data_IF_600870722077
#
_entry.id   IF_600870722077
#
_cell.length_a   1.000
_cell.length_b   1.000
_cell.length_c   1.000
_cell.angle_alpha   90.00
_cell.angle_beta   90.00
_cell.angle_gamma   90.00
#
_symmetry.space_group_name_H-M   'P 1'
#
loop_
_entity.id
_entity.type
_entity.pdbx_description
1 polymer ?
#
# COMPACT_ATOMS: atom_id res chain seq x y z
N UNK A 1 29.73 27.13 -5.80
CA UNK A 1 28.41 27.08 -5.86
C UNK A 1 28.19 25.97 -6.68
N UNK A 2 28.08 24.94 -7.00
CA UNK A 2 27.04 23.67 -7.40
C UNK A 2 25.19 24.05 -7.73
N UNK A 3 25.48 24.26 -9.20
CA UNK A 3 23.88 24.17 -8.90
C UNK A 3 23.81 22.95 -9.83
N UNK A 4 23.04 21.81 -8.88
CA UNK A 4 22.65 20.38 -9.25
C UNK A 4 21.14 21.02 -9.62
N UNK A 5 20.68 21.57 -10.46
CA UNK A 5 18.92 21.29 -11.47
C UNK A 5 18.95 19.84 -11.52
N UNK A 6 18.27 19.26 -10.33
CA UNK A 6 17.70 17.61 -10.36
C UNK A 6 16.74 17.83 -11.00
N UNK A 7 17.08 17.00 -12.17
CA UNK A 7 16.86 16.37 -13.50
C UNK A 7 15.06 15.99 -12.90
N UNK A 8 14.46 16.22 -12.06
CA UNK A 8 13.42 15.52 -11.35
C UNK A 8 12.31 15.60 -12.24
N UNK A 9 11.70 14.65 -13.10
CA UNK A 9 10.49 14.68 -13.41
C UNK A 9 9.47 14.07 -12.76
N UNK A 10 8.29 13.96 -12.44
CA UNK A 10 7.07 13.77 -11.75
C UNK A 10 6.48 12.71 -13.19
N UNK A 11 5.76 11.34 -12.06
CA UNK A 11 5.56 10.22 -13.19
C UNK A 11 4.40 11.14 -13.10
N UNK A 12 3.88 11.02 -14.65
CA UNK A 12 2.44 11.36 -15.32
C UNK A 12 1.46 9.55 -15.64
N UNK A 13 0.35 9.27 -14.94
CA UNK A 13 -0.53 8.31 -15.21
C UNK A 13 -1.48 8.93 -15.75
N UNK A 14 -2.44 8.25 -16.91
CA UNK A 14 -3.66 8.56 -17.49
C UNK A 14 -4.94 7.26 -17.11
N UNK A 15 -5.69 7.99 -16.34
CA UNK A 15 -6.74 7.16 -15.95
C UNK A 15 -8.09 7.54 -17.11
N UNK A 16 -8.72 6.05 -17.25
CA UNK A 16 -10.18 6.19 -17.92
C UNK A 16 -11.48 6.16 -16.89
N UNK A 17 -11.94 6.89 -16.89
CA UNK A 17 -12.98 7.11 -15.80
C UNK A 17 -14.13 7.53 -17.11
N UNK A 18 -15.45 6.57 -17.12
CA UNK A 18 -16.55 6.82 -17.60
C UNK A 18 -15.91 7.35 -18.72
N UNK A 19 -14.90 7.00 -19.58
CA UNK A 19 -14.78 7.17 -21.04
C UNK A 19 -14.23 8.54 -20.97
N UNK A 20 -13.73 9.27 -19.87
CA UNK A 20 -13.20 10.43 -19.93
C UNK A 20 -11.33 9.97 -19.68
N UNK A 21 -10.55 10.60 -19.62
CA UNK A 21 -9.37 10.23 -19.94
C UNK A 21 -8.45 11.85 -19.06
N UNK A 22 -8.31 10.83 -17.53
CA UNK A 22 -7.99 11.83 -16.26
C UNK A 22 -6.19 11.93 -16.03
N UNK A 23 -5.57 12.87 -16.37
CA UNK A 23 -4.34 13.06 -15.92
C UNK A 23 -4.06 13.16 -14.23
N UNK A 24 -3.16 12.57 -13.83
CA UNK A 24 -2.87 12.17 -12.53
C UNK A 24 -1.32 12.07 -12.49
N UNK A 25 -0.39 13.18 -11.79
CA UNK A 25 0.75 13.30 -11.37
C UNK A 25 1.39 13.17 -10.10
N UNK A 26 2.47 12.32 -10.09
CA UNK A 26 2.94 12.19 -8.61
C UNK A 26 3.95 12.30 -8.35
N UNK A 27 5.02 12.74 -7.00
CA UNK A 27 6.00 12.35 -7.07
C UNK A 27 6.70 10.79 -6.77
N UNK A 28 8.33 11.03 -7.04
CA UNK A 28 8.98 9.82 -6.96
C UNK A 28 8.97 9.88 -4.88
N UNK A 29 8.23 10.27 -4.31
CA UNK A 29 8.24 10.53 -2.63
C UNK A 29 7.00 9.86 -2.22
N UNK A 30 6.17 9.91 -3.33
CA UNK A 30 4.36 9.39 -2.73
C UNK A 30 4.37 7.81 -2.83
N UNK A 31 3.91 7.28 -1.44
CA UNK A 31 3.98 5.74 -1.52
C UNK A 31 2.77 5.34 -2.21
N UNK A 32 2.51 4.25 -2.19
CA UNK A 32 1.77 3.54 -2.35
C UNK A 32 0.02 3.82 -2.21
N UNK A 33 -0.16 4.46 -0.80
CA UNK A 33 -1.18 4.71 -0.20
C UNK A 33 -1.72 5.81 -0.71
N UNK A 34 -0.77 7.10 -0.92
CA UNK A 34 -0.85 8.27 -1.32
C UNK A 34 -1.06 8.05 -2.39
N UNK A 35 -0.25 7.34 -3.63
CA UNK A 35 -1.24 7.21 -5.24
C UNK A 35 -2.80 6.71 -5.13
N UNK A 36 -2.69 6.09 -4.13
CA UNK A 36 -4.04 5.48 -4.27
C UNK A 36 -5.29 6.15 -4.04
N UNK A 37 -4.97 7.38 -2.88
CA UNK A 37 -5.64 8.21 -2.40
C UNK A 37 -5.85 9.31 -3.86
N UNK A 38 -4.92 9.57 -4.37
CA UNK A 38 -4.89 10.52 -5.55
C UNK A 38 -5.50 9.82 -7.05
N UNK A 39 -5.71 8.39 -6.96
CA UNK A 39 -6.82 7.83 -7.93
C UNK A 39 -8.26 7.48 -7.64
N UNK A 40 -8.05 7.71 -6.36
CA UNK A 40 -9.56 7.50 -5.87
C UNK A 40 -10.05 9.56 -5.62
N UNK A 41 -9.54 9.95 -5.29
CA UNK A 41 -9.62 11.57 -5.54
C UNK A 41 -9.84 11.53 -6.86
N UNK A 42 -9.01 11.52 -8.27
CA UNK A 42 -9.20 11.32 -9.95
C UNK A 42 -10.85 10.93 -10.07
N UNK A 43 -11.08 9.55 -9.65
CA UNK A 43 -12.25 8.65 -9.89
C UNK A 43 -13.77 9.42 -9.22
N UNK A 44 -13.24 10.41 -8.54
CA UNK A 44 -14.32 10.63 -7.67
C UNK A 44 -14.87 9.53 -6.84
N UNK A 45 -14.29 8.58 -5.74
CA UNK A 45 -14.30 7.75 -5.03
C UNK A 45 -14.25 8.11 -3.65
N UNK A 46 -14.63 7.61 -2.81
CA UNK A 46 -14.37 8.27 -1.01
C UNK A 46 -12.56 7.50 -0.64
N UNK A 47 -12.21 8.34 -0.03
CA UNK A 47 -10.66 8.12 0.33
C UNK A 47 -10.95 6.72 0.97
N UNK A 48 -9.72 6.03 0.93
CA UNK A 48 -9.70 4.80 1.28
C UNK A 48 -10.20 3.54 0.67
N UNK A 49 -10.64 4.20 -0.53
CA UNK A 49 -11.86 2.71 -1.25
C UNK A 49 -10.64 1.43 -2.02
N UNK A 50 -10.94 0.23 -1.69
CA UNK A 50 -9.93 -0.31 -2.76
C UNK A 50 -10.75 -0.12 -4.07
N UNK A 51 -9.29 -0.05 -4.66
CA UNK A 51 -9.31 0.36 -6.30
C UNK A 51 -8.16 -1.08 -6.68
N UNK A 52 -8.84 -1.81 -8.16
CA UNK A 52 -8.09 -2.13 -9.09
C UNK A 52 -7.65 -1.61 -10.30
N UNK A 53 -6.80 -1.49 -10.64
CA UNK A 53 -6.02 -0.79 -12.09
C UNK A 53 -5.74 -2.17 -12.98
N UNK A 54 -6.62 -1.85 -14.04
CA UNK A 54 -6.28 -2.58 -15.65
C UNK A 54 -5.82 -1.84 -16.42
N UNK A 55 -4.95 -2.42 -17.49
CA UNK A 55 -4.41 -1.94 -18.57
C UNK A 55 -5.97 -2.38 -19.89
N UNK A 56 -5.84 -1.57 -21.07
CA UNK A 56 -6.75 -2.07 -22.39
C UNK A 56 -7.33 -3.71 -22.77
N UNK A 57 -6.01 -4.33 -22.09
CA UNK A 57 -6.30 -5.85 -22.28
C UNK A 57 -6.79 -6.25 -21.41
N UNK A 58 -7.51 -5.63 -20.13
CA UNK A 58 -8.07 -6.35 -18.92
C UNK A 58 -7.01 -6.94 -18.08
N UNK A 59 -5.14 -6.67 -18.25
CA UNK A 59 -4.45 -7.15 -17.17
C UNK A 59 -4.43 -6.03 -15.99
N UNK A 60 -4.09 -6.61 -15.10
CA UNK A 60 -3.93 -5.70 -13.56
C UNK A 60 -2.53 -5.16 -13.63
N UNK A 61 -2.67 -4.21 -13.10
CA UNK A 61 -1.33 -3.56 -12.62
C UNK A 61 -1.33 -3.20 -11.33
N UNK A 62 -0.05 -3.33 -10.69
CA UNK A 62 0.26 -2.92 -9.37
C UNK A 62 -0.41 -1.67 -8.89
N UNK A 63 -0.36 -0.97 -7.85
CA UNK A 63 -0.92 0.81 -7.69
C UNK A 63 0.55 0.79 -7.02
N UNK A 64 1.73 1.29 -7.23
CA UNK A 64 2.77 1.28 -6.20
C UNK A 64 3.79 2.46 -7.37
N UNK A 65 4.51 3.13 -6.67
CA UNK A 65 5.80 4.00 -7.16
C UNK A 65 6.38 3.24 -8.49
N UNK A 66 6.53 2.09 -8.85
CA UNK A 66 7.33 1.48 -9.62
C UNK A 66 6.23 1.18 -10.71
N UNK A 67 5.08 1.51 -10.55
CA UNK A 67 4.16 0.60 -11.50
C UNK A 67 4.36 1.74 -12.98
N UNK A 68 4.01 0.76 -14.31
CA UNK A 68 4.43 1.10 -15.16
C UNK A 68 4.01 2.54 -15.90
N UNK A 69 4.51 3.49 -16.38
CA UNK A 69 4.03 4.95 -16.68
C UNK A 69 2.98 4.33 -18.15
N UNK A 70 2.23 5.34 -18.60
CA UNK A 70 1.36 5.13 -19.92
C UNK A 70 1.33 6.12 -20.47
N UNK A 71 0.05 6.24 -21.08
CA UNK A 71 0.11 7.32 -22.04
C UNK A 71 -1.38 7.64 -22.50
N UNK A 72 -1.97 8.73 -22.66
CA UNK A 72 -3.64 9.22 -23.06
C UNK A 72 -3.79 8.20 -23.89
N UNK A 73 -2.95 6.96 -24.54
CA UNK A 73 -3.55 6.60 -26.00
C UNK A 73 -4.21 5.05 -25.39
N UNK A 74 -3.54 4.71 -23.78
CA UNK A 74 -3.47 3.65 -23.53
C UNK A 74 -3.79 3.82 -22.03
N UNK A 75 -4.73 4.46 -21.68
CA UNK A 75 -5.57 5.03 -20.08
C UNK A 75 -5.57 3.75 -19.23
N UNK A 76 -5.50 3.67 -18.27
CA UNK A 76 -5.37 2.87 -17.54
C UNK A 76 -6.73 2.89 -16.39
N UNK A 77 -8.08 1.74 -16.71
CA UNK A 77 -9.48 1.61 -16.20
C UNK A 77 -9.08 1.41 -14.62
N UNK A 78 -9.95 2.23 -14.02
CA UNK A 78 -10.08 1.81 -12.54
C UNK A 78 -11.25 1.44 -12.17
N UNK A 79 -11.12 -0.08 -10.91
CA UNK A 79 -12.21 -0.44 -10.77
C UNK A 79 -12.48 -0.42 -9.62
N UNK A 80 -13.41 -0.29 -8.61
CA UNK A 80 -13.49 -0.53 -7.34
C UNK A 80 -14.04 -1.97 -6.98
N UNK A 81 -13.03 -1.95 -6.35
CA UNK A 81 -13.29 -3.76 -5.79
C UNK A 81 -14.15 -3.20 -4.31
N UNK A 82 -15.07 -4.16 -4.65
CA UNK A 82 -16.45 -4.19 -3.16
C UNK A 82 -15.88 -5.35 -2.38
N UNK A 83 -14.98 -4.48 -1.04
CA UNK A 83 -14.68 -5.37 -0.13
C UNK A 83 -16.66 -5.49 0.36
N UNK A 84 -17.22 -6.41 0.47
CA UNK A 84 -18.42 -6.99 0.94
C UNK A 84 -18.08 -6.47 2.59
N UNK A 85 -18.04 -5.48 3.07
CA UNK A 85 -18.27 -4.96 4.46
C UNK A 85 -19.85 -4.91 4.80
N UNK A 86 -20.57 -5.67 5.26
CA UNK A 86 -22.21 -5.70 5.74
C UNK A 86 -22.29 -4.04 6.85
N UNK A 87 -22.31 -2.85 5.86
CA UNK A 87 -22.90 -1.91 6.83
C UNK A 87 -24.06 -1.81 5.46
N UNK A 88 -25.28 -1.21 6.00
CA UNK A 88 -26.49 -0.82 4.66
C UNK A 88 -26.23 0.80 4.60
N UNK A 89 -26.29 1.55 3.79
CA UNK A 89 -27.30 2.30 3.19
C UNK A 89 -27.33 2.07 1.57
N UNK A 90 -28.31 1.48 1.10
CA UNK A 90 -28.74 1.28 -0.76
C UNK A 90 -28.72 3.17 -1.10
N UNK A 91 -28.37 3.39 -2.18
CA UNK A 91 -29.06 4.33 -2.85
C UNK A 91 -29.21 3.58 -3.94
N UNK A 92 -30.97 3.49 -4.33
CA UNK A 92 -31.68 2.56 -5.29
C UNK A 92 -30.98 3.38 -6.45
N UNK A 93 -31.39 2.77 -7.71
CA UNK A 93 -31.40 3.25 -9.23
C UNK A 93 -32.15 2.02 -9.54
N UNK A 94 -33.14 2.44 -10.60
CA UNK A 94 -34.13 1.61 -11.13
C UNK A 94 -34.22 1.82 -12.64
N UNK A 95 -33.29 0.89 -12.77
CA UNK A 95 -33.95 0.10 -14.34
C UNK A 95 -32.31 -1.21 -14.72
N UNK A 96 -32.89 -2.44 -14.86
CA UNK A 96 -34.38 -2.68 -15.78
C UNK A 96 -34.59 -4.31 -15.08
N UNK A 97 -35.39 -5.15 -15.00
CA UNK A 97 -35.42 -6.92 -14.70
C UNK A 97 -35.65 -6.68 -16.30
N UNK A 98 -35.09 -8.43 -16.13
CA UNK A 98 -35.41 -9.13 -16.96
C UNK A 98 -34.05 -9.88 -17.67
N UNK A 99 -33.84 -11.18 -17.10
CA UNK A 99 -33.55 -12.03 -18.53
C UNK A 99 -32.09 -13.40 -17.38
N UNK A 100 -32.76 -14.16 -17.10
CA UNK A 100 -31.88 -15.16 -16.29
C UNK A 100 -31.72 -16.59 -16.74
N UNK A 101 -32.64 -16.84 -17.71
CA UNK A 101 -32.90 -18.40 -18.62
C UNK A 101 -31.88 -18.98 -19.74
N UNK A 102 -30.87 -17.62 -20.40
CA UNK A 102 -30.46 -17.80 -21.36
C UNK A 102 -29.07 -18.12 -21.63
N UNK A 103 -28.48 -18.24 -20.75
CA UNK A 103 -26.53 -18.09 -20.63
C UNK A 103 -26.43 -19.57 -20.03
N UNK A 104 -26.94 -20.02 -19.70
CA UNK A 104 -26.03 -21.60 -19.22
C UNK A 104 -26.01 -22.47 -20.33
N UNK A 105 -26.84 -22.55 -21.46
CA UNK A 105 -26.62 -23.63 -22.62
C UNK A 105 -25.60 -23.16 -23.40
N UNK A 106 -24.82 -22.05 -23.72
CA UNK A 106 -23.84 -21.05 -24.83
C UNK A 106 -22.90 -20.69 -23.99
N UNK A 107 -21.90 -20.94 -22.84
CA UNK A 107 -20.93 -21.16 -22.03
C UNK A 107 -20.48 -22.45 -22.23
N UNK A 108 -20.96 -23.67 -22.09
CA UNK A 108 -20.44 -25.00 -22.36
C UNK A 108 -19.46 -25.35 -24.02
N UNK A 109 -19.78 -24.52 -24.78
CA UNK A 109 -19.22 -25.06 -26.24
C UNK A 109 -18.03 -24.02 -26.83
N UNK A 110 -18.04 -22.90 -25.66
CA UNK A 110 -16.55 -22.26 -25.61
C UNK A 110 -15.47 -21.95 -24.75
N UNK A 111 -15.11 -23.02 -24.15
CA UNK A 111 -14.15 -22.91 -23.30
C UNK A 111 -13.57 -24.30 -23.30
N UNK A 112 -13.22 -25.18 -24.51
CA UNK A 112 -12.15 -25.87 -24.78
C UNK A 112 -11.34 -25.85 -25.79
N UNK A 113 -10.98 -24.39 -26.06
CA UNK A 113 -9.53 -23.77 -26.40
C UNK A 113 -8.91 -23.09 -25.53
N UNK A 114 -7.18 -23.85 -25.20
CA UNK A 114 -6.35 -23.69 -24.22
C UNK A 114 -6.73 -24.32 -23.38
N UNK A 115 -6.48 -25.42 -22.65
CA UNK A 115 -5.70 -25.84 -21.61
C UNK A 115 -5.00 -27.17 -22.52
N UNK A 116 -3.70 -27.69 -22.23
CA UNK A 116 -2.63 -28.55 -22.20
C UNK A 116 -3.09 -29.88 -22.82
N UNK A 117 -2.86 -30.10 -23.89
CA UNK A 117 -2.82 -31.44 -24.11
C UNK A 117 -1.64 -32.62 -23.13
N UNK A 118 -2.34 -33.06 -22.37
CA UNK A 118 -2.46 -34.60 -21.36
C UNK A 118 -3.00 -35.15 -20.77
N UNK A 119 -4.45 -34.34 -20.87
CA UNK A 119 -5.32 -35.32 -19.72
C UNK A 119 -6.98 -35.10 -21.39
N UNK A 120 -6.64 -35.32 -22.50
CA UNK A 120 -7.81 -35.13 -23.45
C UNK A 120 -8.13 -36.71 -24.11
N UNK A 121 -7.17 -37.76 -23.89
CA UNK A 121 -7.29 -39.24 -24.49
C UNK A 121 -8.12 -39.93 -23.94
N UNK A 122 -8.35 -39.73 -22.48
CA UNK A 122 -9.48 -40.88 -22.06
C UNK A 122 -10.25 -40.27 -21.54
N UNK A 123 -10.69 -38.85 -21.23
CA UNK A 123 -12.18 -38.24 -20.91
C UNK A 123 -12.71 -38.47 -22.72
N UNK A 124 -12.27 -38.03 -23.92
CA UNK A 124 -13.02 -38.27 -25.09
C UNK A 124 -13.27 -39.17 -25.78
N UNK A 125 -12.48 -40.27 -24.96
CA UNK A 125 -12.99 -41.73 -25.61
C UNK A 125 -13.94 -42.55 -24.71
N UNK A 126 -14.51 -42.14 -23.88
CA UNK A 126 -15.15 -42.38 -22.85
C UNK A 126 -16.67 -41.61 -22.67
N UNK A 127 -16.55 -40.39 -23.00
CA UNK A 127 -17.55 -39.48 -22.40
C UNK A 127 -18.50 -39.21 -23.66
N UNK A 128 -17.81 -39.16 -24.58
CA UNK A 128 -18.54 -38.95 -26.31
C UNK A 128 -19.84 -39.88 -26.57
N UNK A 129 -19.44 -41.62 -26.68
CA UNK A 129 -19.85 -42.03 -27.39
C UNK A 129 -21.14 -42.05 -26.25
N UNK A 130 -20.84 -42.32 -25.10
CA UNK A 130 -22.00 -41.99 -23.96
C UNK A 130 -22.99 -40.80 -24.35
N UNK A 131 -22.78 -39.83 -24.40
CA UNK A 131 -23.30 -38.21 -24.57
C UNK A 131 -23.84 -38.83 -25.92
N UNK A 132 -23.84 -39.52 -27.03
CA UNK A 132 -24.09 -39.56 -28.63
C UNK A 132 -25.19 -40.40 -28.11
N UNK A 133 -25.08 -41.78 -27.10
CA UNK A 133 -26.00 -42.54 -27.52
C UNK A 133 -27.36 -42.47 -26.78
N UNK A 134 -27.27 -41.26 -26.12
CA UNK A 134 -28.43 -40.92 -25.16
C UNK A 134 -29.10 -40.14 -25.78
N UNK A 135 -28.52 -39.08 -26.77
CA UNK A 135 -29.08 -38.14 -28.00
C UNK A 135 -29.88 -38.66 -29.10
N UNK A 136 -30.20 -39.90 -29.32
CA UNK A 136 -30.87 -40.77 -30.31
C UNK A 136 -32.21 -40.51 -30.43
N UNK A 137 -33.16 -40.05 -30.50
CA UNK A 137 -34.52 -39.97 -30.47
C UNK A 137 -35.00 -41.16 -30.86
N UNK A 138 -35.20 -42.51 -30.39
CA UNK A 138 -35.74 -43.72 -31.03
C UNK A 138 -36.86 -44.11 -29.91
N UNK A 139 -38.03 -43.47 -29.88
CA UNK A 139 -39.34 -44.45 -29.20
C UNK A 139 -39.71 -45.38 -27.96
N UNK A 140 -40.55 -44.40 -27.36
CA UNK A 140 -41.03 -45.48 -26.09
C UNK A 140 -40.55 -46.21 -24.84
N UNK A 141 -39.90 -45.31 -24.01
CA UNK A 141 -40.27 -46.03 -22.02
C UNK A 141 -40.73 -44.59 -21.39
N UNK A 142 -42.14 -44.98 -20.45
CA UNK A 142 -42.24 -43.29 -19.63
C UNK A 142 -42.32 -43.57 -17.86
N UNK A 143 -41.20 -44.71 -18.17
CA UNK A 143 -40.70 -44.74 -15.86
C UNK A 143 -38.98 -45.18 -15.81
N UNK A 144 -38.65 -45.57 -17.03
CA UNK A 144 -37.50 -45.98 -16.75
C UNK A 144 -36.43 -44.75 -16.82
N UNK A 145 -36.82 -43.37 -17.49
CA UNK A 145 -36.20 -42.39 -17.84
C UNK A 145 -35.70 -41.64 -16.54
N UNK A 146 -36.54 -41.29 -15.91
CA UNK A 146 -36.55 -40.53 -14.39
C UNK A 146 -35.54 -41.57 -13.45
N UNK A 147 -35.28 -42.37 -12.72
CA UNK A 147 -34.01 -43.22 -13.07
C UNK A 147 -32.70 -43.37 -13.48
N UNK A 148 -32.82 -43.65 -14.89
CA UNK A 148 -31.56 -43.02 -15.83
C UNK A 148 -31.16 -41.29 -15.80
N UNK A 149 -32.07 -40.51 -15.45
CA UNK A 149 -31.39 -39.65 -15.51
C UNK A 149 -30.64 -39.01 -14.19
N UNK A 150 -31.58 -39.40 -13.04
CA UNK A 150 -31.49 -39.14 -11.72
C UNK A 150 -30.04 -39.92 -11.73
N UNK A 151 -29.59 -41.40 -12.43
CA UNK A 151 -28.33 -41.58 -12.35
C UNK A 151 -27.06 -40.90 -12.63
N UNK A 152 -27.51 -40.09 -14.15
CA UNK A 152 -26.72 -39.53 -14.36
C UNK A 152 -26.31 -38.09 -14.14
N UNK A 153 -27.29 -37.58 -13.11
CA UNK A 153 -27.15 -36.15 -12.81
C UNK A 153 -25.98 -36.33 -10.98
N UNK A 154 -26.45 -37.55 -10.83
CA UNK A 154 -25.74 -38.00 -9.67
C UNK A 154 -23.85 -38.46 -10.10
N UNK A 155 -23.55 -39.10 -10.87
CA UNK A 155 -22.56 -38.74 -11.83
C UNK A 155 -22.09 -38.01 -12.17
N UNK A 156 -22.68 -37.46 -12.80
CA UNK A 156 -22.40 -35.70 -13.01
C UNK A 156 -21.91 -34.94 -12.37
N UNK A 157 -22.95 -34.95 -10.45
CA UNK A 157 -21.88 -34.00 -9.65
C UNK A 157 -20.65 -34.62 -9.09
N UNK A 158 -20.70 -35.99 -9.05
CA UNK A 158 -19.20 -36.39 -8.61
C UNK A 158 -18.31 -35.96 -9.84
N UNK A 159 -18.39 -36.08 -10.69
CA UNK A 159 -17.37 -35.58 -11.51
C UNK A 159 -17.34 -34.13 -11.12
N UNK A 160 -17.81 -32.85 -11.00
CA UNK A 160 -18.11 -31.24 -11.03
C UNK A 160 -17.07 -31.67 -9.26
N UNK A 161 -17.60 -32.34 -8.43
CA UNK A 161 -16.64 -32.14 -7.12
C UNK A 161 -15.52 -32.45 -7.63
N UNK A 162 -14.75 -34.05 -8.31
CA UNK A 162 -13.56 -34.12 -8.51
C UNK A 162 -12.81 -32.91 -9.37
N UNK A 163 -13.54 -32.32 -10.15
CA UNK A 163 -12.94 -31.26 -11.09
C UNK A 163 -12.38 -29.77 -9.63
N UNK A 164 -13.23 -29.83 -9.58
CA UNK A 164 -13.44 -28.73 -8.38
C UNK A 164 -12.27 -28.80 -7.69
N UNK A 165 -11.88 -30.06 -7.28
CA UNK A 165 -10.84 -30.02 -6.18
C UNK A 165 -9.48 -29.96 -6.74
N UNK A 166 -9.90 -30.76 -7.99
CA UNK A 166 -8.67 -30.56 -9.08
C UNK A 166 -7.68 -28.86 -9.59
N UNK A 167 -8.77 -27.93 -9.79
CA UNK A 167 -8.83 -26.61 -9.65
C UNK A 167 -8.21 -26.17 -8.51
N UNK A 168 -8.78 -26.23 -7.75
CA UNK A 168 -8.37 -25.98 -6.27
C UNK A 168 -6.66 -26.37 -5.81
N UNK A 169 -6.80 -27.81 -5.98
CA UNK A 169 -4.98 -27.99 -5.89
C UNK A 169 -4.43 -27.43 -6.81
N UNK A 170 -4.83 -27.06 -7.69
CA UNK A 170 -3.79 -26.12 -8.98
C UNK A 170 -3.86 -24.53 -8.73
N UNK A 171 -4.70 -24.00 -7.99
CA UNK A 171 -4.68 -22.79 -7.50
C UNK A 171 -3.67 -23.08 -6.16
N UNK A 172 -4.17 -24.13 -5.38
CA UNK A 172 -3.00 -24.14 -3.92
C UNK A 172 -1.38 -24.47 -4.57
N UNK A 173 -1.07 -25.29 -5.37
CA UNK A 173 0.40 -25.41 -5.61
C UNK A 173 0.96 -24.01 -5.99
N UNK A 174 -0.60 -23.41 -7.24
CA UNK A 174 0.46 -22.15 -7.59
C UNK A 174 0.57 -21.21 -6.76
N UNK A 175 -0.18 -20.67 -5.53
CA UNK A 175 0.09 -19.78 -4.05
C UNK A 175 1.35 -20.70 -3.52
N UNK A 176 1.39 -21.84 -3.67
CA UNK A 176 2.66 -22.49 -2.67
C UNK A 176 3.84 -21.98 -3.20
N UNK A 177 4.05 -22.47 -4.93
CA UNK A 177 5.39 -21.94 -5.51
C UNK A 177 5.36 -20.41 -5.41
N UNK A 178 4.45 -19.11 -5.57
CA UNK A 178 4.75 -17.74 -5.23
C UNK A 178 4.88 -17.60 -3.98
N UNK A 179 4.83 -18.45 -2.99
CA UNK A 179 5.27 -18.26 -1.83
C UNK A 179 6.96 -18.30 -1.78
N UNK A 180 7.26 -19.83 -2.38
CA UNK A 180 8.62 -20.16 -2.21
C UNK A 180 9.46 -19.43 -2.83
N UNK A 181 9.28 -18.83 -4.47
CA UNK A 181 10.00 -17.49 -4.70
C UNK A 181 9.91 -16.05 -3.80
N UNK A 182 8.87 -15.89 -3.07
CA UNK A 182 9.10 -14.57 -2.04
C UNK A 182 9.52 -15.01 -0.68
N UNK A 183 10.06 -15.99 -0.44
CA UNK A 183 10.92 -16.52 1.04
C UNK A 183 12.19 -16.70 0.34
N UNK A 184 12.73 -17.09 -1.34
CA UNK A 184 13.98 -17.18 -1.49
C UNK A 184 14.30 -15.57 -1.67
N UNK A 185 13.56 -14.78 -2.32
CA UNK A 185 14.24 -13.70 -2.40
C UNK A 185 14.30 -12.75 -0.93
N UNK A 186 13.10 -12.85 0.23
CA UNK A 186 13.41 -12.74 1.75
C UNK A 186 14.47 -13.03 1.69
N UNK A 187 15.40 -14.19 2.10
CA UNK A 187 16.42 -14.81 2.08
C UNK A 187 17.78 -14.34 1.88
N UNK A 188 17.77 -13.97 0.37
CA UNK A 188 18.62 -13.03 -0.01
C UNK A 188 18.64 -11.20 0.78
N UNK A 189 17.83 -11.32 0.58
CA UNK A 189 17.47 -9.96 1.59
C UNK A 189 18.34 -9.84 2.98
N UNK A 190 17.78 -10.66 3.64
CA UNK A 190 18.83 -10.88 4.91
C UNK A 190 20.12 -11.26 4.99
N UNK A 191 20.99 -12.32 3.98
CA UNK A 191 21.88 -12.08 3.36
C UNK A 191 22.80 -10.72 3.72
N UNK A 192 21.87 -9.94 2.53
CA UNK A 192 22.64 -8.93 2.41
C UNK A 192 22.32 -7.55 3.66
N UNK A 193 21.32 -7.50 4.26
CA UNK A 193 21.49 -7.40 5.30
C UNK A 193 22.77 -7.45 7.10
N UNK A 194 23.10 -8.80 6.57
CA UNK A 194 23.79 -9.42 7.77
C UNK A 194 25.83 -9.36 7.22
N UNK A 195 25.61 -9.22 6.05
CA UNK A 195 26.60 -8.52 5.05
C UNK A 195 26.76 -7.30 5.67
N UNK A 196 26.00 -6.14 5.61
CA UNK A 196 25.86 -4.75 5.83
C UNK A 196 26.09 -4.59 7.54
N UNK A 197 25.44 -5.46 7.87
CA UNK A 197 25.93 -5.49 9.71
C UNK A 197 27.35 -5.73 9.89
N UNK A 198 27.67 -6.96 9.22
CA UNK A 198 29.49 -7.29 9.36
C UNK A 198 29.80 -5.81 8.87
N UNK A 199 30.01 -5.47 7.77
CA UNK A 199 30.75 -4.31 7.48
C UNK A 199 30.74 -3.18 8.80
N UNK A 200 29.39 -2.92 9.00
CA UNK A 200 29.12 -1.82 9.88
C UNK A 200 30.28 -1.98 10.86
N UNK A 201 30.08 -3.18 11.41
CA UNK A 201 30.81 -3.81 12.71
C UNK A 201 32.41 -3.44 12.25
N UNK A 202 33.31 -3.83 11.35
CA UNK A 202 34.49 -3.92 10.86
C UNK A 202 34.67 -2.54 10.72
N UNK A 203 34.11 -1.38 10.31
CA UNK A 203 33.69 -0.41 10.27
C UNK A 203 34.32 0.65 11.41
N UNK A 204 33.30 0.15 12.54
CA UNK A 204 33.26 0.32 14.09
C UNK A 204 34.51 0.68 14.72
N UNK A 205 35.63 -1.00 13.96
CA UNK A 205 36.68 -1.38 15.30
C UNK A 205 37.51 -0.56 14.05
N UNK A 206 37.63 -0.41 13.16
CA UNK A 206 38.60 0.36 12.63
C UNK A 206 38.66 1.51 12.98
N UNK A 207 37.32 2.24 13.43
CA UNK A 207 37.31 3.21 13.77
C UNK A 207 37.88 3.39 15.33
N UNK A 208 37.32 2.36 16.20
CA UNK A 208 38.28 2.18 17.66
C UNK A 208 39.30 2.32 17.77
N UNK A 209 39.69 1.66 16.27
CA UNK A 209 41.58 1.06 16.72
C UNK A 209 42.44 2.07 16.26
N UNK A 210 41.66 3.17 15.37
CA UNK A 210 42.39 4.65 14.89
C UNK A 210 42.52 5.70 16.03
N UNK A 211 41.11 5.37 16.66
CA UNK A 211 41.09 6.49 17.61
C UNK A 211 42.10 6.35 18.61
N UNK A 212 42.42 4.98 18.50
CA UNK A 212 43.41 4.91 20.22
C UNK A 212 44.91 5.44 19.74
N UNK A 213 45.41 5.69 18.26
CA UNK A 213 46.56 6.91 18.25
C UNK A 213 46.30 8.30 17.90
N UNK A 214 45.37 8.79 17.56
CA UNK A 214 45.19 9.98 17.72
C UNK A 214 44.31 10.97 19.36
N UNK A 215 45.29 11.38 19.59
CA UNK A 215 45.08 12.12 20.77
C UNK A 215 44.17 13.39 20.62
N UNK A 216 43.36 13.60 20.02
CA UNK A 216 42.47 14.74 19.56
C UNK A 216 41.03 15.21 21.02
N UNK A 217 41.35 16.00 21.75
CA UNK A 217 40.69 16.88 22.16
C UNK A 217 38.97 16.95 21.73
N UNK A 218 38.82 16.44 20.59
CA UNK A 218 37.30 16.55 20.52
C UNK A 218 36.79 14.81 20.44
N UNK A 219 36.71 14.70 22.32
CA UNK A 219 36.20 13.70 23.20
C UNK A 219 34.77 14.28 23.45
N UNK A 220 33.61 13.75 21.76
CA UNK A 220 32.46 13.50 22.08
C UNK A 220 31.86 12.76 22.22
N UNK A 221 31.41 12.01 22.92
CA UNK A 221 29.82 11.24 24.30
C UNK A 221 29.48 10.44 22.90
N UNK A 222 29.77 8.88 23.33
CA UNK A 222 28.64 7.85 22.03
C UNK A 222 28.90 6.98 22.78
N UNK A 223 28.40 7.26 24.46
CA UNK A 223 28.11 5.97 25.29
C UNK A 223 26.84 6.56 25.78
N UNK A 224 26.05 6.85 25.19
CA UNK A 224 24.32 6.63 25.79
C UNK A 224 23.31 5.81 24.21
N UNK A 225 22.96 4.57 24.63
CA UNK A 225 22.50 3.37 24.24
C UNK A 225 21.55 3.80 23.55
N UNK A 226 20.78 4.51 24.20
CA UNK A 226 18.96 5.12 24.01
C UNK A 226 18.56 5.91 23.81
N UNK A 227 19.25 6.76 22.55
CA UNK A 227 18.50 7.67 21.39
C UNK A 227 18.39 6.83 19.90
N UNK A 228 16.93 6.56 19.62
CA UNK A 228 17.01 6.68 18.00
C UNK A 228 18.03 7.53 17.57
N UNK A 229 18.82 7.58 16.71
CA UNK A 229 19.17 8.68 15.56
C UNK A 229 17.93 9.01 14.90
N UNK A 230 17.10 10.33 15.35
CA UNK A 230 16.05 11.16 14.49
C UNK A 230 17.48 11.72 13.75
N UNK A 231 17.29 11.85 12.56
CA UNK A 231 18.20 12.36 11.57
C UNK A 231 17.94 13.93 11.88
N UNK A 232 19.11 14.40 12.31
CA UNK A 232 19.64 15.78 12.60
C UNK A 232 19.72 16.61 11.49
N UNK A 233 18.40 17.42 10.92
CA UNK A 233 18.62 18.40 10.59
C UNK A 233 18.89 19.57 11.51
N UNK A 234 19.69 20.12 10.99
CA UNK A 234 20.01 21.59 11.87
C UNK A 234 19.12 22.48 12.22
N UNK A 235 18.92 21.96 13.54
CA UNK A 235 18.34 23.45 14.19
C UNK A 235 18.97 24.22 14.60
N UNK A 236 18.60 25.51 13.74
CA UNK A 236 19.63 26.88 14.20
C UNK A 236 19.10 26.97 15.48
N UNK A 237 20.70 26.84 16.08
CA UNK A 237 20.94 26.99 17.24
C UNK A 237 20.62 28.72 18.06
N UNK A 238 19.96 29.12 18.13
CA UNK A 238 19.63 30.79 19.06
C UNK A 238 20.75 30.33 20.21
N UNK A 239 21.27 31.49 21.02
CA UNK A 239 21.76 32.00 22.17
C UNK A 239 20.15 31.36 22.71
N UNK A 240 20.44 30.11 23.90
CA UNK A 240 19.27 30.28 25.19
C UNK A 240 19.87 31.53 26.15
N UNK A 241 18.81 32.14 25.92
CA UNK A 241 18.52 33.41 26.83
C UNK A 241 18.30 33.17 28.26
N UNK A 242 18.98 33.08 29.00
CA UNK A 242 18.92 33.04 30.47
C UNK A 242 18.17 34.07 30.85
N UNK A 243 16.86 33.73 31.60
CA UNK A 243 15.77 34.74 32.08
C UNK A 243 16.33 34.94 33.67
N UNK A 244 16.21 36.18 33.67
CA UNK A 244 16.94 36.47 35.04
C UNK A 244 15.39 35.92 36.17
N UNK A 245 15.53 35.58 37.41
CA UNK A 245 14.54 35.16 38.34
C UNK A 245 13.47 36.78 38.28
N UNK A 246 14.21 37.80 38.11
CA UNK A 246 13.04 39.21 38.80
C UNK A 246 12.36 39.35 37.43
N UNK A 247 12.87 38.90 35.71
CA UNK A 247 12.14 38.84 34.65
C UNK A 247 10.89 37.38 34.78
N UNK A 248 11.18 36.43 35.63
CA UNK A 248 10.08 35.29 35.74
C UNK A 248 9.05 35.65 36.54
N UNK A 249 9.17 36.32 37.85
CA UNK A 249 8.02 37.05 38.33
C UNK A 249 7.57 38.10 38.08
N UNK A 250 8.71 38.95 37.07
CA UNK A 250 7.38 40.06 36.13
C UNK A 250 6.38 39.57 35.19
N UNK A 251 7.04 38.41 34.63
CA UNK A 251 5.84 37.40 33.56
C UNK A 251 4.99 37.21 33.97
N UNK A 252 4.71 37.08 35.33
CA UNK A 252 3.46 36.24 35.95
C UNK A 252 2.66 37.44 36.06
N UNK A 253 2.81 38.88 35.99
CA UNK A 253 2.21 39.85 36.81
C UNK A 253 1.82 40.66 35.33
N UNK A 254 0.50 41.13 35.28
CA UNK A 254 -0.19 41.21 34.15
C UNK A 254 0.62 43.14 33.51
N UNK A 255 1.42 43.40 34.40
CA UNK A 255 2.08 45.00 34.18
C UNK A 255 3.20 44.46 33.52
N UNK A 256 3.39 43.28 33.28
CA UNK A 256 4.91 42.90 32.17
C UNK A 256 4.82 43.63 31.00
N UNK A 257 6.22 44.61 30.87
CA UNK A 257 6.24 45.38 29.62
C UNK A 257 7.02 44.64 28.51
N UNK A 258 5.98 44.46 27.27
CA UNK A 258 6.05 43.73 26.25
C UNK A 258 7.24 44.30 25.46
N UNK A 259 7.29 45.50 25.50
CA UNK A 259 8.21 46.18 24.12
C UNK A 259 9.38 46.03 24.62
N UNK A 260 9.90 45.77 26.14
CA UNK A 260 11.50 45.99 26.17
C UNK A 260 12.22 44.63 25.60
N UNK A 261 11.44 43.91 25.25
CA UNK A 261 11.92 42.32 24.93
C UNK A 261 12.47 42.23 23.40
N UNK A 262 13.57 42.10 22.93
CA UNK A 262 14.04 40.98 21.52
C UNK A 262 13.13 39.93 21.46
N UNK A 263 12.62 39.56 19.65
CA UNK A 263 11.89 38.51 19.51
C UNK A 263 12.55 36.98 20.13
N UNK A 264 13.87 36.90 20.34
CA UNK A 264 14.28 36.14 20.50
C UNK A 264 14.14 35.85 22.23
N UNK A 265 14.15 36.77 22.92
CA UNK A 265 14.19 36.55 24.43
C UNK A 265 12.62 36.35 24.85
N UNK A 266 11.70 36.85 23.89
CA UNK A 266 10.19 37.07 24.05
C UNK A 266 9.67 35.21 23.53
N UNK A 267 10.43 34.39 22.75
CA UNK A 267 10.40 33.08 22.61
C UNK A 267 10.58 32.20 23.97
N UNK A 268 12.17 32.90 24.72
CA UNK A 268 12.81 32.30 25.40
C UNK A 268 11.60 32.11 27.15
N UNK A 269 10.51 33.65 26.85
CA UNK A 269 9.38 33.90 27.58
C UNK A 269 8.57 32.67 27.55
N UNK A 270 8.03 32.48 26.26
CA UNK A 270 7.10 31.82 26.30
C UNK A 270 7.82 30.34 25.86
N UNK A 271 8.47 29.90 25.79
CA UNK A 271 9.66 28.85 26.74
C UNK A 271 9.30 27.79 28.10
N UNK A 272 9.34 28.98 28.64
CA UNK A 272 9.39 29.33 30.09
C UNK A 272 7.99 29.00 30.30
N UNK A 273 7.16 30.06 30.00
CA UNK A 273 5.35 29.53 30.21
C UNK A 273 4.70 28.20 29.98
N UNK A 274 5.52 27.53 29.25
CA UNK A 274 4.77 26.24 28.72
C UNK A 274 5.63 24.85 29.76
N UNK A 275 6.83 25.41 30.18
CA UNK A 275 7.59 24.54 31.30
C UNK A 275 6.84 24.68 32.87
N UNK A 276 7.03 26.03 32.94
CA UNK A 276 6.02 26.58 34.61
C UNK A 276 4.33 26.16 34.40
N UNK A 277 3.54 26.08 33.83
CA UNK A 277 2.77 25.50 33.70
C UNK A 277 2.15 24.06 33.98
N UNK A 278 3.64 23.39 33.56
CA UNK A 278 3.18 22.21 33.33
C UNK A 278 3.30 21.20 32.04
N UNK A 279 2.34 22.14 31.26
CA UNK A 279 1.79 21.57 29.75
C UNK A 279 2.69 20.43 29.58
N UNK A 280 4.78 20.68 29.25
CA UNK A 280 5.32 20.19 28.52
C UNK A 280 5.02 18.56 29.37
N UNK A 281 4.90 18.58 30.43
CA UNK A 281 5.13 17.53 31.32
C UNK A 281 3.79 16.86 30.95
N UNK A 282 2.62 17.38 31.50
CA UNK A 282 1.50 16.78 31.18
C UNK A 282 0.89 16.47 29.87
N UNK A 283 1.13 16.89 29.11
CA UNK A 283 1.09 16.21 27.55
C UNK A 283 2.31 15.77 26.66
N UNK A 284 3.24 15.61 27.42
CA UNK A 284 4.72 14.95 26.99
C UNK A 284 4.93 15.35 25.55
N UNK A 285 4.92 16.48 25.53
CA UNK A 285 5.69 17.25 24.59
C UNK A 285 6.85 17.50 24.82
N UNK A 286 7.39 17.18 23.53
CA UNK A 286 8.76 17.27 23.43
C UNK A 286 9.73 18.16 23.15
N UNK A 287 10.58 18.61 24.05
CA UNK A 287 11.18 19.94 24.23
C UNK A 287 11.68 20.51 22.65
N UNK A 288 11.90 19.57 22.06
CA UNK A 288 12.89 20.20 20.73
C UNK A 288 11.55 20.44 19.75
N UNK A 289 10.77 19.95 19.74
CA UNK A 289 9.29 20.02 19.20
C UNK A 289 9.11 21.56 19.57
N UNK A 290 8.51 21.45 20.54
CA UNK A 290 8.24 22.94 21.01
C UNK A 290 8.99 24.26 21.08
N UNK A 291 10.38 24.24 20.81
CA UNK A 291 11.26 25.32 20.24
C UNK A 291 11.22 25.26 18.70
N UNK A 292 11.35 24.46 18.00
CA UNK A 292 10.67 24.43 16.81
C UNK A 292 9.68 25.08 16.22
N UNK A 293 8.42 24.47 16.82
CA UNK A 293 7.21 25.50 16.66
C UNK A 293 7.04 26.52 17.42
N UNK A 294 7.79 26.83 18.15
CA UNK A 294 8.18 28.71 18.61
C UNK A 294 8.63 29.60 17.55
N UNK A 295 9.76 28.98 17.12
CA UNK A 295 10.76 29.60 16.04
C UNK A 295 9.65 29.62 14.81
N UNK A 296 8.88 28.29 14.67
CA UNK A 296 8.01 28.37 13.07
C UNK A 296 7.26 29.69 13.35
N UNK A 297 6.36 30.22 14.39
CA UNK A 297 5.47 31.05 14.57
C UNK A 297 6.32 31.92 14.30
N UNK A 298 6.92 32.61 15.02
CA UNK A 298 8.30 33.53 14.78
C UNK A 298 8.12 34.25 13.57
N UNK A 299 8.73 33.16 12.88
CA UNK A 299 9.03 33.16 11.14
C UNK A 299 7.89 33.09 9.98
N UNK A 300 6.59 33.04 10.65
CA UNK A 300 5.42 33.31 9.78
C UNK A 300 4.55 34.88 9.87
N UNK A 301 4.90 35.76 10.80
CA UNK A 301 4.73 37.22 10.92
C UNK A 301 5.64 38.09 10.35
#
# INVERSE_FOLDING_TARGET
MGSASSTYRPKCIYLDIDGRIQKVIFSKYCNSKDIMDLFCIATGLPRNTTISLLTADNCMVSIDPTMPANSERSPYKVIPVATEQLSGVIPKCSHCSKDQNNLLAKCLILRAGSLGTTLCREVESVFFPLLFSVMSPSYIFSEKEELFQNLLGQIAEQFSRVFKINELKTEVANHLAMLEKKVELEGLKVVEIEKCKSDIKKMREEMAARSSRTNCPCKYSFLDENKRLTPRRDVPSYPKYMLSQETIEALRKPTFDVWLWEPNEMLSCLEHMYHDLGLVKDFNINPITLKRWLVSISNSW
#
